data_IF_909523274478
#
_entry.id   IF_909523274478
#
_cell.length_a   1.000
_cell.length_b   1.000
_cell.length_c   1.000
_cell.angle_alpha   90.00
_cell.angle_beta   90.00
_cell.angle_gamma   90.00
#
_symmetry.space_group_name_H-M   'P 1'
#
loop_
_entity.id
_entity.type
_entity.pdbx_description
1 polymer ?
#
# COMPACT_ATOMS: atom_id res chain seq x y z
N UNK A 1 -1.54 23.65 0.48
CA UNK A 1 -1.94 23.43 -1.07
C UNK A 1 -2.93 23.75 -1.36
N UNK A 2 -3.44 24.12 -2.44
CA UNK A 2 -4.86 24.06 -2.87
C UNK A 2 -5.13 22.59 -3.44
N UNK A 3 -6.29 21.86 -2.96
CA UNK A 3 -6.51 20.51 -3.41
C UNK A 3 -8.07 20.71 -3.46
N UNK A 4 -8.74 20.24 -4.97
CA UNK A 4 -9.64 19.41 -5.31
C UNK A 4 -9.96 18.08 -5.26
N UNK A 5 -10.77 17.88 -3.83
CA UNK A 5 -11.29 16.14 -3.44
C UNK A 5 -12.73 16.06 -4.85
N UNK A 6 -13.22 15.30 -5.38
CA UNK A 6 -14.33 15.01 -6.66
C UNK A 6 -14.61 13.55 -6.43
N UNK A 7 -15.85 13.37 -5.48
CA UNK A 7 -16.85 12.48 -4.68
C UNK A 7 -16.35 12.71 -3.06
N UNK A 8 -17.81 13.02 -2.64
CA UNK A 8 -17.97 13.04 -0.89
C UNK A 8 -18.65 11.82 -0.44
N UNK A 9 -18.15 10.80 -1.00
CA UNK A 9 -18.17 9.64 -0.33
C UNK A 9 -17.65 9.26 1.10
N UNK A 10 -17.69 8.03 1.57
CA UNK A 10 -16.78 7.76 2.71
C UNK A 10 -15.13 7.82 2.37
N UNK A 11 -14.85 7.66 1.09
CA UNK A 11 -12.98 7.63 1.00
C UNK A 11 -12.95 9.37 1.17
N UNK A 12 -13.61 10.25 0.43
CA UNK A 12 -13.44 11.32 -0.24
C UNK A 12 -13.74 12.46 0.98
N UNK A 13 -14.91 12.31 1.92
CA UNK A 13 -14.93 12.85 3.14
C UNK A 13 -13.58 12.54 4.34
N UNK A 14 -13.31 11.21 4.03
CA UNK A 14 -12.26 11.03 5.17
C UNK A 14 -10.77 11.48 4.60
N UNK A 15 -10.34 11.47 3.19
CA UNK A 15 -9.61 12.25 2.67
C UNK A 15 -9.58 14.20 3.48
N UNK A 16 -10.59 14.67 2.83
CA UNK A 16 -10.85 16.16 3.35
C UNK A 16 -10.16 16.36 4.67
N UNK A 17 -11.03 15.57 5.35
CA UNK A 17 -10.86 15.46 7.10
C UNK A 17 -9.64 15.27 7.55
N UNK A 18 -8.63 14.24 6.58
CA UNK A 18 -7.24 14.17 7.42
C UNK A 18 -6.53 15.50 6.73
N UNK A 19 -6.78 16.08 5.56
CA UNK A 19 -6.44 17.05 5.04
C UNK A 19 -6.65 18.40 5.62
N UNK A 20 -7.88 18.44 6.19
CA UNK A 20 -8.12 19.51 6.47
C UNK A 20 -7.38 19.83 8.04
N UNK A 21 -7.05 18.99 8.68
CA UNK A 21 -6.07 18.77 9.98
C UNK A 21 -4.72 19.49 9.85
N UNK A 22 -4.35 19.06 8.14
CA UNK A 22 -3.11 19.84 7.52
C UNK A 22 -2.62 21.37 7.21
N UNK A 23 -4.23 22.25 7.42
CA UNK A 23 -4.16 23.00 6.98
C UNK A 23 -3.84 23.03 5.93
N UNK A 24 -4.66 22.59 5.02
CA UNK A 24 -4.94 22.61 3.60
C UNK A 24 -5.92 23.32 3.38
N UNK A 25 -6.11 24.24 2.21
CA UNK A 25 -7.00 24.70 1.50
C UNK A 25 -7.82 23.83 0.38
N UNK A 26 -9.09 23.36 0.95
CA UNK A 26 -9.69 22.33 0.74
C UNK A 26 -11.16 22.26 -0.54
N UNK A 27 -11.64 22.08 -1.85
CA UNK A 27 -12.51 21.90 -2.63
C UNK A 27 -13.41 20.42 -2.43
N UNK A 28 -14.30 20.72 -1.94
CA UNK A 28 -15.01 18.79 -2.05
C UNK A 28 -16.43 19.32 -3.04
N UNK A 29 -15.65 18.36 -4.02
CA UNK A 29 -17.37 18.55 -5.04
C UNK A 29 -18.00 17.39 -5.05
N UNK A 30 -19.25 17.27 -5.47
CA UNK A 30 -20.27 16.04 -5.48
C UNK A 30 -21.70 16.44 -5.82
N UNK A 31 -22.74 15.53 -6.88
CA UNK A 31 -23.68 15.75 -6.80
C UNK A 31 -24.13 15.55 -6.09
N UNK A 32 -24.04 14.68 -4.63
CA UNK A 32 -24.96 14.58 -3.50
C UNK A 32 -25.21 15.31 -3.11
N UNK A 33 -26.46 15.86 -2.51
CA UNK A 33 -25.97 17.40 -1.95
C UNK A 33 -26.24 16.41 0.13
N UNK A 34 -26.88 15.58 0.23
CA UNK A 34 -26.50 15.02 1.38
C UNK A 34 -25.11 15.00 2.27
N UNK A 35 -24.40 14.41 1.39
CA UNK A 35 -23.23 13.72 1.51
C UNK A 35 -22.32 15.54 1.87
N UNK A 36 -22.83 16.17 0.98
CA UNK A 36 -22.15 17.79 1.14
C UNK A 36 -22.34 18.56 2.41
N UNK A 37 -23.25 18.15 2.78
CA UNK A 37 -24.48 18.98 3.40
C UNK A 37 -23.47 18.36 5.04
N UNK A 38 -23.20 17.17 5.19
CA UNK A 38 -22.45 15.97 6.03
C UNK A 38 -21.10 16.96 6.50
N UNK A 39 -20.32 16.76 5.48
CA UNK A 39 -18.96 17.47 5.26
C UNK A 39 -18.86 18.74 5.49
N UNK A 40 -20.04 19.74 5.03
CA UNK A 40 -20.02 21.34 5.77
C UNK A 40 -20.39 21.40 7.02
N UNK A 41 -21.00 20.31 7.73
CA UNK A 41 -21.54 20.32 9.12
C UNK A 41 -20.27 19.52 10.11
N UNK A 42 -18.96 19.15 9.33
CA UNK A 42 -17.85 18.33 10.46
C UNK A 42 -16.71 19.21 9.94
N UNK A 43 -16.04 19.76 8.92
CA UNK A 43 -15.39 19.91 8.27
C UNK A 43 -15.64 21.48 8.00
N UNK A 44 -14.15 22.42 8.13
CA UNK A 44 -14.41 23.77 7.53
C UNK A 44 -13.47 23.66 6.49
N UNK A 45 -14.20 23.67 5.27
CA UNK A 45 -13.93 23.28 3.75
C UNK A 45 -15.07 23.57 3.58
N UNK A 46 -14.72 24.30 2.19
CA UNK A 46 -15.28 24.48 0.50
C UNK A 46 -16.05 23.11 -0.08
N UNK A 47 -17.47 23.76 0.20
CA UNK A 47 -17.91 22.49 -0.74
C UNK A 47 -19.01 23.01 -2.41
N UNK A 48 -18.94 22.15 -3.54
CA UNK A 48 -19.72 22.49 -4.67
C UNK A 48 -20.02 21.42 -5.00
N UNK A 49 -21.54 21.93 -5.05
CA UNK A 49 -22.71 20.62 -5.71
C UNK A 49 -22.50 20.65 -7.22
N UNK A 50 -22.11 19.54 -7.86
CA UNK A 50 -22.21 19.21 -9.11
C UNK A 50 -21.61 18.18 -9.56
N UNK A 51 -21.79 17.73 -10.72
CA UNK A 51 -20.61 16.83 -11.10
C UNK A 51 -19.17 17.07 -11.33
N UNK A 52 -18.61 16.50 -11.50
CA UNK A 52 -17.29 16.99 -11.19
C UNK A 52 -16.51 16.72 -12.69
N UNK A 53 -16.92 16.15 -13.62
CA UNK A 53 -16.56 15.69 -14.87
C UNK A 53 -17.22 17.30 -16.10
N UNK A 54 -18.14 18.67 -15.48
CA UNK A 54 -18.31 19.74 -15.86
C UNK A 54 -17.40 20.52 -15.96
N UNK A 55 -17.11 21.23 -16.87
CA UNK A 55 -15.95 22.04 -17.17
C UNK A 55 -16.36 23.49 -16.20
N UNK A 56 -17.83 23.84 -16.51
CA UNK A 56 -18.14 24.31 -15.29
C UNK A 56 -18.20 24.32 -14.37
N UNK A 57 -18.22 23.11 -13.39
CA UNK A 57 -18.14 23.30 -12.24
C UNK A 57 -16.61 22.94 -11.53
N UNK A 58 -15.49 22.50 -12.64
CA UNK A 58 -14.31 22.29 -12.30
C UNK A 58 -13.83 24.13 -12.38
N UNK A 59 -14.56 24.93 -13.50
CA UNK A 59 -14.18 26.21 -13.02
C UNK A 59 -14.58 26.90 -12.41
N UNK A 60 -15.83 26.72 -11.78
CA UNK A 60 -16.34 27.07 -10.66
C UNK A 60 -15.62 27.18 -9.13
N UNK A 61 -15.06 25.72 -9.30
CA UNK A 61 -13.88 25.15 -7.74
C UNK A 61 -12.33 26.33 -7.73
N UNK A 62 -12.22 27.09 -9.02
CA UNK A 62 -10.79 27.90 -8.94
C UNK A 62 -10.16 26.96 -9.51
N UNK A 63 -10.13 25.69 -10.43
CA UNK A 63 -8.92 24.69 -11.22
C UNK A 63 -7.78 24.94 -11.30
N UNK A 64 -7.71 26.59 -12.17
CA UNK A 64 -6.55 27.18 -12.41
C UNK A 64 -5.37 27.37 -11.31
N UNK A 65 -4.43 26.42 -11.32
CA UNK A 65 -3.37 26.53 -10.69
C UNK A 65 -3.87 25.77 -9.08
N UNK A 66 -4.29 25.12 -9.09
CA UNK A 66 -4.74 24.20 -8.02
C UNK A 66 -3.51 23.32 -7.83
N UNK A 67 -2.96 22.84 -6.53
CA UNK A 67 -1.93 22.10 -6.37
C UNK A 67 -2.04 20.54 -6.45
N UNK A 68 -3.74 19.75 -6.77
CA UNK A 68 -3.98 18.47 -6.53
C UNK A 68 -5.54 18.47 -6.88
N UNK A 69 -5.33 17.79 -7.45
CA UNK A 69 -7.04 17.16 -7.95
C UNK A 69 -7.38 15.73 -7.73
N UNK A 70 -7.92 15.35 -6.90
CA UNK A 70 -8.16 13.85 -6.46
C UNK A 70 -9.45 13.20 -6.98
N UNK A 71 -9.92 12.46 -7.86
CA UNK A 71 -11.04 11.76 -8.50
C UNK A 71 -10.83 10.57 -7.57
N UNK A 72 -12.27 10.59 -6.62
CA UNK A 72 -12.59 9.31 -5.72
C UNK A 72 -13.72 8.95 -5.66
N UNK A 73 -14.91 9.40 -6.67
CA UNK A 73 -16.26 8.42 -7.35
C UNK A 73 -16.04 7.33 -7.27
N UNK A 74 -17.23 6.53 -6.94
CA UNK A 74 -17.28 5.29 -7.16
C UNK A 74 -16.78 4.92 -8.64
N UNK A 75 -17.31 5.60 -9.76
CA UNK A 75 -16.76 5.24 -11.03
C UNK A 75 -15.66 5.92 -11.38
N UNK A 76 -14.53 4.42 -11.49
CA UNK A 76 -12.79 5.44 -11.99
C UNK A 76 -12.90 5.64 -13.21
N UNK A 77 -13.65 5.27 -14.43
CA UNK A 77 -13.86 6.04 -15.89
C UNK A 77 -14.46 7.38 -14.90
N UNK A 78 -15.03 8.17 -14.57
CA UNK A 78 -15.29 9.53 -14.35
C UNK A 78 -14.29 9.94 -13.43
N UNK A 79 -13.76 9.35 -12.36
CA UNK A 79 -12.20 9.59 -11.55
C UNK A 79 -10.89 10.13 -12.85
N UNK A 80 -10.67 8.86 -13.66
CA UNK A 80 -9.94 9.27 -15.19
C UNK A 80 -10.59 10.40 -15.83
N UNK A 81 -11.60 10.39 -16.33
CA UNK A 81 -12.23 11.91 -16.61
C UNK A 81 -11.95 13.14 -15.86
N UNK A 82 -12.37 13.39 -14.81
CA UNK A 82 -12.22 14.16 -14.06
C UNK A 82 -10.55 15.03 -13.64
N UNK A 83 -10.01 13.65 -14.12
CA UNK A 83 -8.16 14.04 -13.79
C UNK A 83 -7.77 14.59 -15.23
N UNK A 84 -7.89 13.88 -16.32
CA UNK A 84 -8.00 14.67 -17.82
C UNK A 84 -8.35 16.07 -17.68
N UNK A 85 -9.56 16.73 -17.37
CA UNK A 85 -10.45 17.47 -16.99
C UNK A 85 -9.29 18.69 -16.76
N UNK A 86 -9.05 18.25 -15.52
CA UNK A 86 -8.42 19.03 -14.53
C UNK A 86 -7.17 19.62 -14.89
N UNK A 87 -6.32 18.84 -15.33
CA UNK A 87 -4.79 18.87 -16.04
C UNK A 87 -4.88 19.86 -16.94
N UNK A 88 -5.94 19.47 -17.99
CA UNK A 88 -6.06 20.36 -19.23
C UNK A 88 -6.49 21.93 -18.95
N UNK A 89 -7.41 21.96 -17.58
CA UNK A 89 -7.77 23.29 -17.18
C UNK A 89 -6.58 23.89 -16.49
N UNK A 90 -5.46 23.06 -16.21
CA UNK A 90 -4.58 23.79 -15.18
C UNK A 90 -4.09 23.41 -14.09
N UNK A 91 -4.60 21.90 -13.64
CA UNK A 91 -4.15 21.37 -12.18
C UNK A 91 -2.36 21.35 -12.29
N UNK A 92 -2.06 20.82 -11.66
CA UNK A 92 -0.52 20.99 -11.58
C UNK A 92 -0.49 19.41 -11.32
N UNK A 93 -0.95 18.84 -10.51
CA UNK A 93 -0.98 17.00 -10.35
C UNK A 93 -2.74 16.50 -10.17
N UNK A 94 -2.36 15.31 -10.52
CA UNK A 94 -3.63 14.82 -10.72
C UNK A 94 -3.41 12.98 -10.02
N UNK A 95 -4.71 12.70 -9.30
CA UNK A 95 -5.06 11.65 -8.84
C UNK A 95 -6.20 10.92 -8.88
N UNK A 96 -6.44 9.26 -10.05
CA UNK A 96 -7.74 8.94 -9.84
C UNK A 96 -7.26 7.51 -9.00
N UNK A 97 -8.48 7.34 -8.45
CA UNK A 97 -9.32 6.16 -7.28
C UNK A 97 -9.29 5.15 -8.74
N UNK A 98 -9.21 4.09 -8.59
CA UNK A 98 -9.56 3.27 -9.98
C UNK A 98 -9.78 1.92 -8.99
N UNK A 99 -10.59 0.72 -9.60
CA UNK A 99 -10.74 -0.34 -8.35
C UNK A 99 -10.25 -1.25 -9.71
N UNK A 100 -10.20 -1.59 -10.98
CA UNK A 100 -9.57 -2.12 -12.08
C UNK A 100 -7.71 -2.27 -11.56
N UNK A 101 -7.43 -3.48 -11.26
CA UNK A 101 -5.77 -2.97 -11.30
C UNK A 101 -5.13 -3.62 -12.84
N UNK A 102 -5.74 -3.50 -14.09
CA UNK A 102 -4.97 -3.23 -15.54
C UNK A 102 -4.48 -2.62 -15.59
N UNK A 103 -5.17 -0.98 -14.74
CA UNK A 103 -4.88 0.08 -15.34
C UNK A 103 -3.69 0.20 -14.61
N UNK A 104 -3.07 -0.01 -13.55
CA UNK A 104 -2.02 -0.22 -12.68
C UNK A 104 -0.68 -0.98 -13.28
N UNK A 105 -1.08 -2.31 -13.65
CA UNK A 105 -0.58 -3.88 -14.35
C UNK A 105 0.36 -2.68 -15.80
N UNK A 106 -0.56 -1.85 -16.96
CA UNK A 106 -0.02 -1.63 -18.08
C UNK A 106 0.19 -0.18 -17.72
N UNK A 107 0.06 0.80 -16.88
CA UNK A 107 0.88 2.05 -16.61
C UNK A 107 1.70 2.36 -17.12
N UNK A 108 2.97 1.89 -17.77
CA UNK A 108 3.75 2.19 -18.18
C UNK A 108 3.62 2.33 -19.73
N UNK A 109 3.33 0.94 -20.58
CA UNK A 109 2.65 1.06 -21.50
C UNK A 109 2.00 2.06 -21.78
N UNK A 110 0.44 1.95 -21.02
CA UNK A 110 -0.34 3.16 -22.01
C UNK A 110 0.03 4.75 -21.53
N UNK A 111 1.39 4.92 -20.25
CA UNK A 111 1.75 5.79 -20.27
C UNK A 111 0.44 7.51 -20.00
N UNK A 112 0.12 6.86 -18.63
CA UNK A 112 -1.21 7.79 -18.51
C UNK A 112 -0.53 9.02 -18.38
N UNK A 113 0.11 9.42 -17.94
CA UNK A 113 1.28 10.95 -17.69
C UNK A 113 0.52 11.70 -18.80
N UNK A 114 0.59 11.25 -20.01
CA UNK A 114 0.70 12.34 -21.12
C UNK A 114 -1.10 12.53 -21.49
N UNK A 115 -1.89 11.84 -20.74
CA UNK A 115 -3.55 11.65 -20.74
C UNK A 115 -3.93 12.89 -19.70
N UNK A 116 -2.53 13.70 -19.08
CA UNK A 116 -2.85 14.28 -17.66
C UNK A 116 -3.19 13.85 -16.80
N UNK A 117 -3.01 12.07 -16.05
CA UNK A 117 -2.85 11.21 -14.82
C UNK A 117 -2.16 11.22 -14.44
N UNK A 118 -1.44 12.04 -13.27
CA UNK A 118 0.08 11.97 -12.58
C UNK A 118 0.20 10.39 -11.85
N UNK A 119 -0.76 10.15 -11.39
CA UNK A 119 -0.87 9.07 -10.42
C UNK A 119 -2.23 8.43 -10.64
N UNK A 120 -1.99 6.81 -10.11
CA UNK A 120 -2.99 5.95 -10.50
C UNK A 120 -3.18 5.09 -8.63
N UNK A 121 -4.37 5.38 -8.34
CA UNK A 121 -4.24 4.66 -6.81
C UNK A 121 -5.71 3.52 -6.86
N UNK A 122 -4.92 2.22 -6.45
CA UNK A 122 -6.87 1.20 -5.90
C UNK A 122 -6.38 1.19 -4.43
N UNK A 123 -7.30 1.45 -3.82
CA UNK A 123 -7.30 1.31 -2.09
C UNK A 123 -7.48 -0.39 -2.04
N UNK A 124 -8.23 -0.99 -3.02
CA UNK A 124 -8.45 -2.32 -2.85
C UNK A 124 -6.98 -3.27 -3.09
N UNK A 125 -6.17 -2.96 -4.00
CA UNK A 125 -4.76 -3.37 -4.28
C UNK A 125 -3.77 -2.79 -3.04
N UNK A 126 -4.12 -1.77 -2.34
CA UNK A 126 -3.00 -1.11 -1.25
C UNK A 126 -3.45 -2.10 -0.60
N UNK A 127 -5.08 -1.90 0.12
CA UNK A 127 -5.00 -3.14 1.50
C UNK A 127 -4.80 -4.61 0.82
N UNK A 128 -4.97 -4.96 -0.06
CA UNK A 128 -4.10 -6.53 -0.42
C UNK A 128 -2.93 -6.65 -0.14
N UNK A 129 -2.31 -5.57 -0.96
CA UNK A 129 -1.00 -6.00 -0.40
C UNK A 129 -0.63 -5.25 0.83
N UNK A 130 -1.27 -4.61 1.79
CA UNK A 130 -0.65 -4.50 3.16
C UNK A 130 -1.82 -5.79 4.08
N UNK A 131 -2.40 -6.32 3.80
CA UNK A 131 -2.82 -7.43 4.39
C UNK A 131 -1.85 -8.66 4.01
N UNK A 132 -1.21 -8.64 2.59
CA UNK A 132 -0.52 -9.40 2.50
C UNK A 132 1.11 -9.77 3.55
N UNK A 133 1.47 -8.37 3.44
CA UNK A 133 2.20 -8.18 4.51
C UNK A 133 2.61 -8.36 6.11
N UNK A 134 0.52 -7.96 6.37
CA UNK A 134 0.61 -8.71 7.69
C UNK A 134 0.36 -9.83 7.92
N UNK A 135 -0.11 -10.54 6.88
CA UNK A 135 -0.34 -12.43 7.23
C UNK A 135 1.35 -12.87 7.09
N UNK A 136 2.26 -12.03 6.07
CA UNK A 136 3.40 -12.55 6.21
C UNK A 136 4.37 -12.37 7.24
N UNK A 137 4.31 -11.61 7.77
CA UNK A 137 4.68 -10.63 9.54
C UNK A 137 4.06 -11.81 10.21
N UNK A 138 3.17 -12.53 10.47
CA UNK A 138 2.86 -13.52 11.33
C UNK A 138 4.16 -15.05 11.13
N UNK A 139 5.11 -14.65 10.13
CA UNK A 139 6.30 -15.53 9.74
C UNK A 139 7.25 -15.23 9.81
N UNK A 140 7.79 -13.37 9.74
CA UNK A 140 8.80 -12.65 9.77
C UNK A 140 8.38 -11.49 10.67
N UNK A 141 9.30 -11.72 12.21
CA UNK A 141 8.59 -9.98 12.59
C UNK A 141 8.78 -9.12 12.35
N UNK A 142 9.87 -8.28 11.27
CA UNK A 142 9.94 -7.25 10.76
C UNK A 142 10.46 -7.31 9.49
N UNK A 143 9.50 -6.89 8.56
CA UNK A 143 9.86 -6.44 7.13
C UNK A 143 10.01 -5.39 6.58
N UNK A 144 10.78 -5.06 5.83
CA UNK A 144 10.84 -3.33 5.70
C UNK A 144 11.96 -3.38 3.81
N UNK A 145 11.24 -2.71 3.31
CA UNK A 145 11.62 -2.73 1.90
C UNK A 145 11.98 -1.65 1.29
N UNK A 146 13.61 -1.41 0.30
CA UNK A 146 14.10 -0.07 -0.15
C UNK A 146 13.99 -0.41 -1.56
N UNK A 147 13.98 1.12 -2.03
CA UNK A 147 13.21 0.97 -3.96
C UNK A 147 12.74 0.50 -4.07
N UNK A 148 11.49 0.05 -3.74
CA UNK A 148 10.43 -0.74 -4.29
C UNK A 148 10.69 -2.29 -4.20
N UNK A 149 11.44 -2.93 -3.19
CA UNK A 149 11.78 -4.12 -3.34
C UNK A 149 12.79 -4.49 -3.98
N UNK A 150 13.90 -3.54 -4.49
CA UNK A 150 15.02 -4.02 -5.01
C UNK A 150 16.01 -4.71 -3.77
N UNK A 151 15.79 -3.81 -2.78
CA UNK A 151 16.51 -4.95 -1.55
C UNK A 151 15.39 -4.72 -0.19
N UNK A 152 15.35 -6.12 0.41
CA UNK A 152 14.21 -6.34 1.57
C UNK A 152 15.26 -6.57 2.58
N UNK A 153 14.91 -5.91 3.80
CA UNK A 153 14.83 -6.35 5.27
C UNK A 153 14.16 -6.85 6.00
N UNK A 154 14.66 -8.33 6.40
CA UNK A 154 13.46 -9.27 6.67
C UNK A 154 14.23 -9.73 8.31
N UNK A 155 13.34 -9.60 9.38
CA UNK A 155 13.64 -10.00 10.74
C UNK A 155 13.02 -11.31 10.45
N UNK A 156 13.30 -12.77 11.19
CA UNK A 156 13.25 -13.59 11.18
C UNK A 156 13.34 -14.51 12.84
N UNK A 157 12.30 -14.67 13.60
CA UNK A 157 12.83 -15.57 14.72
C UNK A 157 12.91 -17.16 14.33
N UNK A 158 13.72 -17.84 14.38
CA UNK A 158 14.59 -19.15 13.95
C UNK A 158 13.81 -19.99 14.94
N UNK A 159 13.07 -21.18 14.29
CA UNK A 159 12.45 -21.95 14.63
C UNK A 159 13.63 -22.93 15.18
N UNK A 160 13.30 -24.20 16.09
CA UNK A 160 13.87 -25.72 16.09
C UNK A 160 14.11 -26.54 14.86
N UNK A 161 13.27 -26.14 13.30
CA UNK A 161 12.71 -27.02 12.37
C UNK A 161 13.55 -26.17 11.06
N UNK A 162 14.34 -24.58 11.63
CA UNK A 162 14.79 -23.93 11.40
C UNK A 162 16.47 -24.45 10.48
N UNK A 163 16.56 -24.52 9.19
CA UNK A 163 17.74 -25.21 8.37
C UNK A 163 18.62 -25.20 8.85
N UNK A 164 18.93 -23.79 9.30
CA UNK A 164 20.31 -23.00 9.87
C UNK A 164 20.82 -23.44 11.28
N UNK A 165 19.83 -23.75 12.09
CA UNK A 165 20.26 -23.80 13.66
C UNK A 165 20.82 -25.10 13.76
N UNK A 166 21.66 -24.59 14.42
CA UNK A 166 23.17 -25.23 15.57
C UNK A 166 24.14 -25.16 13.97
N UNK A 167 24.01 -24.83 13.25
CA UNK A 167 25.13 -24.28 11.79
C UNK A 167 25.78 -23.11 12.11
N UNK A 168 27.08 -22.43 11.91
CA UNK A 168 27.55 -21.25 11.61
C UNK A 168 27.30 -20.64 10.18
N UNK A 169 27.32 -19.62 10.09
CA UNK A 169 26.80 -18.78 8.81
C UNK A 169 28.31 -19.31 7.91
N UNK A 170 29.19 -19.62 7.74
CA UNK A 170 29.97 -20.30 7.16
C UNK A 170 29.38 -21.87 6.59
N UNK A 171 29.10 -22.15 7.32
CA UNK A 171 28.22 -23.49 7.01
C UNK A 171 27.16 -23.53 6.26
N UNK A 172 26.08 -22.19 6.65
CA UNK A 172 24.83 -22.34 6.07
C UNK A 172 25.37 -21.45 4.64
N UNK A 173 25.85 -20.74 4.38
CA UNK A 173 26.41 -20.68 3.02
C UNK A 173 26.81 -21.44 1.90
N UNK A 174 27.93 -22.51 2.69
CA UNK A 174 28.60 -23.78 2.17
C UNK A 174 26.77 -24.50 1.29
N UNK A 175 26.03 -24.71 2.35
CA UNK A 175 25.15 -26.02 2.40
C UNK A 175 24.00 -25.36 0.73
N UNK A 176 23.81 -24.22 1.12
CA UNK A 176 22.96 -23.17 0.22
C UNK A 176 23.52 -22.29 -0.62
N UNK A 177 24.49 -21.89 -1.84
CA UNK A 177 25.52 -22.21 -2.66
C UNK A 177 24.75 -20.46 -3.26
N UNK A 178 23.28 -20.80 -3.59
CA UNK A 178 22.84 -19.64 -4.42
C UNK A 178 22.07 -18.80 -3.50
N UNK A 179 21.89 -18.63 -1.83
CA UNK A 179 21.30 -18.08 -1.49
C UNK A 179 21.48 -16.45 -1.75
N UNK A 180 20.24 -16.04 -2.15
CA UNK A 180 19.80 -14.39 -2.39
C UNK A 180 19.62 -13.42 -1.12
N UNK A 181 20.18 -14.00 0.09
CA UNK A 181 20.09 -13.48 1.34
C UNK A 181 21.23 -13.36 1.92
N UNK A 182 21.35 -12.57 3.02
CA UNK A 182 22.38 -12.59 4.19
C UNK A 182 22.18 -12.27 5.29
N UNK A 183 22.87 -12.47 5.92
CA UNK A 183 22.73 -12.42 7.79
C UNK A 183 23.51 -10.87 8.14
N UNK A 184 22.64 -9.70 8.91
CA UNK A 184 23.11 -8.97 8.60
C UNK A 184 23.26 -8.21 10.35
N UNK A 185 22.53 -8.92 11.08
CA UNK A 185 22.14 -9.11 12.66
C UNK A 185 21.62 -9.93 13.21
N UNK A 186 22.31 -9.80 14.98
CA UNK A 186 21.05 -11.60 15.27
C UNK A 186 21.34 -10.73 16.41
N UNK A 187 19.60 -11.11 17.31
CA UNK A 187 19.32 -10.86 18.56
C UNK A 187 19.03 -12.21 19.21
N UNK A 188 19.98 -12.37 20.54
CA UNK A 188 20.16 -13.51 21.27
C UNK A 188 18.92 -13.69 21.90
N UNK A 189 17.63 -14.96 21.68
CA UNK A 189 16.95 -15.02 22.77
C UNK A 189 17.62 -14.69 24.40
N UNK A 190 17.10 -14.17 24.86
CA UNK A 190 16.73 -14.11 26.34
C UNK A 190 18.10 -12.84 26.35
N UNK A 191 18.53 -12.07 25.24
CA UNK A 191 19.50 -11.08 26.18
C UNK A 191 19.14 -9.82 24.62
N UNK A 192 19.55 -8.62 25.88
CA UNK A 192 19.60 -7.33 25.05
C UNK A 192 20.19 -6.77 23.85
N UNK A 193 21.58 -7.79 23.60
CA UNK A 193 22.52 -7.59 22.38
C UNK A 193 22.17 -8.15 21.42
N UNK A 194 22.57 -7.17 20.23
CA UNK A 194 22.52 -7.13 19.16
C UNK A 194 24.19 -7.74 18.83
N UNK A 195 23.80 -9.01 17.97
CA UNK A 195 25.44 -9.50 17.09
C UNK A 195 25.41 -9.14 15.77
N UNK A 196 26.73 -8.38 15.41
CA UNK A 196 26.80 -8.81 13.39
C UNK A 196 27.04 -9.78 13.29
N UNK A 197 26.80 -10.66 12.60
CA UNK A 197 27.20 -12.36 12.96
C UNK A 197 28.69 -12.23 11.73
N UNK A 198 29.20 -13.06 11.89
CA UNK A 198 30.68 -13.46 11.16
C UNK A 198 30.82 -14.96 11.08
N UNK A 199 31.71 -15.64 10.00
CA UNK A 199 31.26 -16.65 9.60
C UNK A 199 31.62 -17.82 10.00
N UNK A 200 31.82 -17.68 11.67
CA UNK A 200 31.98 -18.57 12.92
C UNK A 200 30.75 -18.40 13.76
N UNK A 201 30.07 -17.50 13.71
CA UNK A 201 28.62 -17.01 14.47
C UNK A 201 27.90 -18.41 14.21
N UNK A 202 26.96 -19.14 15.51
CA UNK A 202 26.32 -19.96 15.24
C UNK A 202 25.00 -19.55 15.33
N UNK A 203 24.19 -20.36 14.38
CA UNK A 203 22.37 -19.95 14.52
C UNK A 203 21.98 -20.76 15.40
N UNK A 204 21.43 -20.04 16.37
CA UNK A 204 20.81 -20.88 17.38
C UNK A 204 18.56 -20.65 17.66
N UNK A 205 18.37 -21.72 18.30
CA UNK A 205 16.81 -22.03 18.39
C UNK A 205 16.70 -20.77 19.14
N UNK A 206 15.32 -19.60 18.43
CA UNK A 206 14.90 -18.39 19.37
C UNK A 206 15.88 -17.52 18.78
N UNK A 207 17.06 -17.64 18.42
CA UNK A 207 17.55 -16.38 17.45
C UNK A 207 16.60 -14.88 16.76
N UNK A 208 16.54 -14.22 17.03
CA UNK A 208 15.87 -13.31 15.92
C UNK A 208 16.92 -12.82 15.19
N UNK A 209 16.77 -13.33 13.73
CA UNK A 209 17.83 -12.88 13.06
C UNK A 209 17.86 -12.03 11.66
N UNK A 210 17.80 -10.91 11.62
CA UNK A 210 17.58 -9.89 10.31
C UNK A 210 18.77 -10.40 9.12
N UNK A 211 17.71 -10.47 7.76
CA UNK A 211 18.55 -10.71 6.62
C UNK A 211 18.19 -9.42 6.06
N UNK A 212 19.44 -9.21 5.06
CA UNK A 212 19.00 -8.47 3.21
C UNK A 212 18.66 -9.45 2.47
N UNK A 213 18.00 -9.26 1.53
CA UNK A 213 17.58 -10.23 0.00
C UNK A 213 16.92 -9.56 -0.93
N UNK A 214 17.41 -9.82 -1.68
CA UNK A 214 17.02 -9.45 -3.22
C UNK A 214 15.68 -9.94 -3.52
N UNK A 215 15.13 -9.35 -4.45
CA UNK A 215 14.09 -9.88 -4.94
C UNK A 215 13.73 -11.73 -5.07
N UNK A 216 13.24 -12.48 -4.75
CA UNK A 216 13.06 -13.54 -5.21
C UNK A 216 13.88 -14.48 -3.71
N UNK A 217 14.65 -13.94 -2.86
CA UNK A 217 15.34 -14.16 -1.56
C UNK A 217 14.54 -14.66 -0.50
N UNK A 218 13.21 -13.56 -0.59
CA UNK A 218 12.36 -13.76 -0.22
C UNK A 218 11.69 -15.54 0.52
N UNK A 219 10.99 -15.81 -0.76
CA UNK A 219 10.69 -17.02 -0.98
C UNK A 219 11.54 -18.18 -0.19
N UNK A 220 13.36 -17.98 -0.77
CA UNK A 220 13.95 -18.81 -0.24
C UNK A 220 14.16 -19.33 1.06
N UNK A 221 13.94 -17.64 1.47
CA UNK A 221 14.27 -17.33 3.16
C UNK A 221 12.89 -18.17 4.37
N UNK A 222 11.77 -17.88 3.66
CA UNK A 222 10.59 -18.85 3.90
C UNK A 222 11.18 -20.20 4.35
N UNK A 223 11.37 -20.98 3.32
CA UNK A 223 11.55 -22.33 3.06
C UNK A 223 12.94 -23.59 3.92
N UNK A 224 13.55 -21.83 4.57
CA UNK A 224 14.41 -22.44 5.27
C UNK A 224 14.37 -21.90 6.70
N UNK A 225 13.62 -21.48 7.30
CA UNK A 225 12.84 -20.87 7.97
C UNK A 225 11.80 -21.76 9.16
N UNK A 226 11.77 -23.06 8.41
CA UNK A 226 10.87 -23.91 8.52
C UNK A 226 9.25 -23.29 8.72
N UNK A 227 9.21 -21.83 8.16
CA UNK A 227 7.53 -21.91 8.42
C UNK A 227 6.95 -22.18 7.23
N UNK A 228 5.44 -22.42 7.03
CA UNK A 228 4.99 -23.11 6.10
C UNK A 228 4.69 -21.66 5.16
N UNK A 229 5.00 -21.63 3.34
CA UNK A 229 4.71 -21.16 2.93
C UNK A 229 3.21 -20.91 2.68
N UNK A 230 2.94 -19.43 3.47
CA UNK A 230 1.19 -19.40 3.27
C UNK A 230 0.37 -18.76 2.12
N UNK A 231 1.53 -18.56 0.81
CA UNK A 231 1.21 -18.01 -0.38
C UNK A 231 0.27 -19.17 -1.16
N UNK A 232 0.52 -20.35 -1.11
CA UNK A 232 -0.25 -21.70 -1.67
C UNK A 232 -2.24 -21.60 -0.81
N UNK A 233 -1.89 -21.13 0.40
CA UNK A 233 -2.97 -20.44 1.45
C UNK A 233 -3.91 -19.24 1.10
N UNK A 234 -2.98 -18.36 0.84
CA UNK A 234 -3.21 -17.35 0.51
C UNK A 234 -4.17 -16.94 -0.97
N UNK A 235 -3.58 -17.96 -2.04
CA UNK A 235 -4.31 -17.85 -3.27
C UNK A 235 -6.09 -18.71 -3.07
N UNK A 236 -5.99 -19.57 -2.38
CA UNK A 236 -6.98 -19.86 -1.86
C UNK A 236 -8.24 -19.05 -1.72
N UNK A 237 -7.44 -17.88 -0.40
CA UNK A 237 -8.01 -17.02 0.07
C UNK A 237 -8.52 -16.01 -0.31
N UNK A 238 -8.02 -15.88 -1.68
CA UNK A 238 -8.08 -14.62 -2.43
C UNK A 238 -8.94 -14.56 -3.70
N UNK A 239 -9.07 -16.56 -4.15
CA UNK A 239 -10.26 -17.14 -4.92
C UNK A 239 -11.67 -17.09 -3.93
N UNK A 240 -11.89 -17.26 -2.68
CA UNK A 240 -12.75 -16.60 -1.95
C UNK A 240 -12.76 -15.47 -1.49
N UNK A 241 -12.28 -14.66 -1.56
CA UNK A 241 -12.75 -13.23 -1.29
C UNK A 241 -13.17 -12.50 -2.93
N UNK A 242 -12.69 -12.67 -3.76
CA UNK A 242 -13.21 -12.08 -5.16
C UNK A 242 -14.51 -12.51 -5.03
N UNK A 243 -15.24 -14.24 -4.35
CA UNK A 243 -16.48 -14.24 -4.28
C UNK A 243 -17.33 -13.56 -3.07
N UNK A 244 -16.65 -12.98 -2.25
CA UNK A 244 -17.00 -11.90 -1.26
C UNK A 244 -17.08 -10.50 -1.51
N UNK A 245 -17.00 -10.35 -3.17
CA UNK A 245 -17.57 -8.83 -3.53
C UNK A 245 -19.10 -8.69 -2.76
N UNK A 246 -19.86 -9.74 -2.32
CA UNK A 246 -21.26 -9.76 -1.89
C UNK A 246 -21.19 -9.26 -0.29
N UNK A 247 -20.23 -8.63 0.20
CA UNK A 247 -19.73 -8.74 1.52
C UNK A 247 -18.74 -7.15 1.94
N UNK A 248 -19.12 -6.43 1.09
CA UNK A 248 -18.58 -4.74 1.00
C UNK A 248 -18.11 -4.45 2.78
N UNK A 249 -19.18 -4.87 3.61
CA UNK A 249 -19.60 -4.94 5.00
C UNK A 249 -18.49 -5.33 6.38
N UNK A 250 -17.88 -6.42 5.44
CA UNK A 250 -16.66 -6.73 6.08
C UNK A 250 -15.71 -6.25 6.08
N UNK A 251 -15.29 -5.91 4.92
CA UNK A 251 -14.27 -5.54 4.69
C UNK A 251 -13.93 -4.28 5.45
N UNK A 252 -14.69 -3.30 5.47
CA UNK A 252 -14.89 -2.32 6.46
C UNK A 252 -14.30 -2.03 7.70
N UNK A 253 -15.11 -3.45 8.54
CA UNK A 253 -15.72 -3.77 10.11
C UNK A 253 -13.82 -4.53 10.48
N UNK A 254 -13.06 -4.90 9.58
CA UNK A 254 -11.15 -5.13 9.96
C UNK A 254 -10.30 -4.15 9.21
N UNK A 255 -10.93 -3.12 8.71
CA UNK A 255 -10.19 -2.01 7.95
C UNK A 255 -10.34 -1.04 9.68
N UNK A 256 -11.53 -0.43 10.43
CA UNK A 256 -11.98 0.17 11.27
C UNK A 256 -11.30 0.04 12.50
N UNK A 257 -10.88 -1.65 12.86
CA UNK A 257 -10.19 -1.84 13.85
C UNK A 257 -8.71 -1.94 14.56
N UNK A 258 -8.28 -1.69 13.07
CA UNK A 258 -6.68 -1.44 12.83
C UNK A 258 -5.95 -0.03 13.00
#
# INVERSE_FOLDING_TARGET
MKIIIAGAGEVGFHLAKLLSYESQDITLIDNDRKSLNYADTHLDIRTIKGDATSIRILRESQIKGVDLVIGVTESENTNITICVLAKQLGAKKTIARISNTEFIDFKEEIGFTKFGIDELISPEALATKEIGLLLNQSAFSDTYEFEGGALTLIGVTLSRTASFVGKTVKEAAKIFPELHFQPIAIQRFGTQYTLIPRGDTQFKEGDQVYFTTIKGGVEELYKLTGKINIKESFNQILITFKDLQKYKNIIWFLIARL
#
